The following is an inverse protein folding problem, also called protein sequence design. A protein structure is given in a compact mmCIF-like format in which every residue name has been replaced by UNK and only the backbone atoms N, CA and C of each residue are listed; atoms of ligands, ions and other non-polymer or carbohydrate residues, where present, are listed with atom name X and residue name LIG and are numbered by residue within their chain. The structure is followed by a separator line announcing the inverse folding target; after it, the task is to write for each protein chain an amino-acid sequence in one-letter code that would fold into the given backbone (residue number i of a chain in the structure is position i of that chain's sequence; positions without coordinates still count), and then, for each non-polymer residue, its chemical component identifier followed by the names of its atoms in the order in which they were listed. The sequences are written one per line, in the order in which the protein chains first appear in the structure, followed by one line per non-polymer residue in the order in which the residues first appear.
data_IF_645931648391
#
_entry.id   IF_645931648391
#
_cell.length_a   1.000
_cell.length_b   1.000
_cell.length_c   1.000
_cell.angle_alpha   90.00
_cell.angle_beta   90.00
_cell.angle_gamma   90.00
#
_symmetry.space_group_name_H-M   'P 1'
#
loop_
_entity.id
_entity.type
_entity.pdbx_description
1 polymer ?
#
# COMPACT_ATOMS: atom_id res chain seq x y z
N UNK A 1 -1.60 -1.20 -11.51
CA UNK A 1 -1.16 -0.06 -10.94
C UNK A 1 -0.22 0.30 -9.87
N UNK A 2 0.23 1.29 -9.76
CA UNK A 2 1.11 2.16 -8.82
C UNK A 2 0.45 3.15 -8.29
N UNK A 3 0.74 3.20 -6.93
CA UNK A 3 0.59 4.41 -6.16
C UNK A 3 1.67 4.52 -4.62
N UNK A 4 1.61 6.17 -4.92
CA UNK A 4 2.17 6.40 -3.42
C UNK A 4 1.57 7.38 -2.58
N UNK A 5 1.66 6.78 -0.82
CA UNK A 5 0.76 6.55 -0.11
C UNK A 5 2.29 7.02 0.75
N UNK A 6 1.46 7.32 2.32
CA UNK A 6 2.11 7.48 3.78
C UNK A 6 2.74 6.24 3.73
N UNK A 7 3.94 6.08 4.27
CA UNK A 7 4.50 4.80 4.48
C UNK A 7 3.60 3.29 5.86
N UNK A 8 3.23 4.17 6.75
CA UNK A 8 1.60 3.51 7.47
C UNK A 8 0.66 2.80 6.58
N UNK A 9 -0.09 3.78 5.72
CA UNK A 9 -0.71 3.18 4.75
C UNK A 9 -0.26 2.04 3.84
N UNK A 10 0.51 2.13 3.41
CA UNK A 10 1.31 1.26 2.52
C UNK A 10 1.62 -0.29 3.12
N UNK A 11 2.24 -0.09 4.34
CA UNK A 11 2.53 -1.03 5.58
C UNK A 11 0.57 -1.70 5.91
N UNK A 12 0.18 -0.80 6.29
CA UNK A 12 -1.74 -1.55 5.76
C UNK A 12 -2.17 -2.18 4.72
N UNK A 13 -2.09 -1.81 3.79
CA UNK A 13 -2.47 -2.02 2.49
C UNK A 13 -2.00 -3.08 2.45
N UNK A 14 -0.66 -3.88 2.75
CA UNK A 14 -0.20 -4.84 2.00
C UNK A 14 -0.12 -5.91 4.09
N UNK A 15 -0.36 -5.80 5.09
CA UNK A 15 -0.30 -6.26 5.96
C UNK A 15 -0.79 -7.98 6.11
N UNK A 16 0.02 -8.79 6.56
CA UNK A 16 -0.68 -9.82 7.02
C UNK A 16 -1.86 -10.86 7.54
N UNK A 17 -2.44 -11.60 7.09
CA UNK A 17 -3.22 -12.55 8.07
C UNK A 17 -3.21 -12.01 9.78
N UNK A 18 -3.34 -11.88 10.45
CA UNK A 18 -3.29 -11.42 12.12
C UNK A 18 -2.83 -10.05 12.14
N UNK A 19 -2.63 -9.36 11.21
CA UNK A 19 -2.29 -7.95 11.07
C UNK A 19 -3.30 -6.95 10.32
N UNK A 20 -3.82 -7.72 9.72
CA UNK A 20 -5.09 -7.02 8.60
C UNK A 20 -5.93 -6.38 9.36
N UNK A 21 -6.32 -5.18 9.02
CA UNK A 21 -7.83 -4.14 9.24
C UNK A 21 -8.80 -4.06 8.15
N UNK A 22 -9.46 -3.36 8.64
CA UNK A 22 -10.28 -3.10 7.20
C UNK A 22 -9.64 -2.66 5.97
N UNK A 23 -8.70 -1.74 5.61
CA UNK A 23 -8.09 -1.11 4.49
C UNK A 23 -7.21 -2.38 4.26
N UNK A 24 -6.49 -3.60 5.04
CA UNK A 24 -6.33 -4.79 4.15
C UNK A 24 -6.41 -5.83 3.78
N UNK A 25 -8.03 -5.60 3.94
CA UNK A 25 -8.93 -6.56 3.57
C UNK A 25 -9.54 -6.00 2.13
N UNK A 26 -9.85 -4.63 2.53
CA UNK A 26 -10.44 -4.24 1.27
C UNK A 26 -9.59 -4.36 0.04
N UNK A 27 -8.07 -3.59 0.28
CA UNK A 27 -7.13 -3.45 -0.69
C UNK A 27 -7.03 -5.03 -1.69
N UNK A 28 -6.66 -6.15 -0.55
CA UNK A 28 -6.38 -7.35 -0.50
C UNK A 28 -7.55 -8.06 -1.63
N UNK A 29 -8.99 -8.02 -1.28
CA UNK A 29 -10.00 -8.34 -2.19
C UNK A 29 -9.98 -8.26 -3.38
N UNK A 30 -9.44 -6.64 -3.74
CA UNK A 30 -9.64 -6.18 -4.91
C UNK A 30 -8.24 -6.55 -5.93
N UNK A 31 -7.15 -6.65 -4.84
CA UNK A 31 -5.48 -6.44 -6.31
C UNK A 31 -4.87 -7.55 -5.11
N UNK A 32 -4.01 -7.91 -6.19
CA UNK A 32 -2.31 -8.14 -4.97
C UNK A 32 -1.88 -6.64 -4.86
N UNK A 33 -1.50 -6.83 -3.24
CA UNK A 33 -0.93 -5.60 -3.33
C UNK A 33 0.34 -5.85 -2.42
N UNK A 34 1.65 -5.12 -3.21
CA UNK A 34 3.10 -4.91 -3.27
C UNK A 34 3.69 -3.63 -2.52
N UNK A 35 4.57 -3.76 -1.60
CA UNK A 35 5.38 -2.83 -0.93
C UNK A 35 6.51 -2.52 -2.54
N UNK A 36 6.76 -1.65 -3.28
CA UNK A 36 7.83 -1.41 -4.00
C UNK A 36 9.05 -0.82 -4.23
N UNK A 37 9.16 0.35 -2.88
CA UNK A 37 9.63 0.98 -2.65
C UNK A 37 9.53 1.92 -1.15
N UNK A 38 10.44 2.21 -0.80
CA UNK A 38 10.58 3.45 0.58
C UNK A 38 11.19 4.75 -0.46
N UNK A 39 10.08 5.91 -0.22
CA UNK A 39 10.86 7.51 -0.63
C UNK A 39 10.84 8.21 0.97
N UNK A 40 11.93 8.85 0.58
CA UNK A 40 12.61 9.79 1.66
C UNK A 40 11.59 11.08 1.87
N UNK A 41 10.94 11.68 2.65
CA UNK A 41 10.85 12.75 3.15
C UNK A 41 11.40 14.34 2.26
N UNK A 42 13.04 13.80 1.80
CA UNK A 42 13.56 14.92 1.37
C UNK A 42 13.40 14.60 -0.32
N UNK A 43 12.92 13.69 -0.61
CA UNK A 43 12.48 13.71 -2.26
C UNK A 43 11.30 14.49 -2.51
N UNK A 44 10.95 15.45 -1.70
CA UNK A 44 9.61 16.23 -1.66
C UNK A 44 9.86 17.74 -1.50
N UNK A 45 9.17 18.48 -2.16
CA UNK A 45 8.88 19.46 -2.06
C UNK A 45 7.77 20.60 -2.11
N UNK A 46 7.22 21.07 -0.92
CA UNK A 46 7.62 21.09 0.75
C UNK A 46 7.73 19.31 1.42
N UNK A 47 9.20 19.65 1.98
CA UNK A 47 9.16 18.12 2.89
C UNK A 47 8.24 18.34 4.18
N UNK A 48 7.27 16.63 3.67
CA UNK A 48 6.80 16.28 4.60
C UNK A 48 7.23 15.77 6.16
N UNK A 49 6.57 15.66 6.97
CA UNK A 49 7.15 15.37 8.00
C UNK A 49 7.17 13.36 8.03
N UNK A 50 7.11 13.09 7.23
CA UNK A 50 6.74 11.20 7.76
C UNK A 50 7.09 10.71 5.83
N UNK A 51 7.46 9.57 6.21
CA UNK A 51 7.76 8.77 4.84
C UNK A 51 6.68 8.05 3.97
N UNK A 52 7.03 8.69 2.85
CA UNK A 52 6.16 7.58 1.83
C UNK A 52 6.26 6.38 1.44
N UNK A 53 5.81 5.33 0.86
CA UNK A 53 5.87 4.28 0.13
C UNK A 53 5.15 3.66 -1.16
N UNK A 54 5.77 3.33 -2.43
CA UNK A 54 5.07 2.83 -3.48
C UNK A 54 4.44 1.73 -3.03
N UNK A 55 2.83 1.56 -3.78
CA UNK A 55 2.44 0.33 -3.71
C UNK A 55 2.06 0.07 -4.98
N UNK A 56 2.37 -1.46 -5.28
CA UNK A 56 2.08 -1.79 -6.79
C UNK A 56 0.71 -2.64 -6.18
N UNK A 57 -0.27 -2.45 -7.46
CA UNK A 57 -1.23 -3.13 -7.29
C UNK A 57 -1.62 -4.05 -8.24
N UNK A 58 -1.89 -5.21 -8.04
CA UNK A 58 -2.03 -5.83 -9.70
C UNK A 58 -3.56 -6.24 -9.14
N UNK A 59 -4.89 -5.70 -10.09
CA UNK A 59 -5.84 -5.32 -10.11
C UNK A 59 -6.54 -7.19 -10.00
N UNK A 60 -7.47 -7.62 -9.73
CA UNK A 60 -7.90 -9.35 -10.16
C UNK A 60 -8.75 -8.99 -11.09
N UNK A 61 -9.10 -9.38 -12.09
CA UNK A 61 -9.91 -9.90 -13.44
C UNK A 61 -11.71 -9.91 -12.50
N UNK A 62 -11.59 -11.05 -11.38
CA UNK A 62 -13.11 -10.95 -10.17
C UNK A 62 -12.02 -11.39 -9.41
N UNK A 63 -12.97 -10.32 -8.44
CA UNK A 63 -12.52 -9.99 -7.29
C UNK A 63 -12.66 -11.38 -6.25
N UNK A 64 -11.59 -11.78 -5.78
CA UNK A 64 -11.68 -13.42 -5.08
C UNK A 64 -10.58 -12.43 -3.64
N UNK A 65 -11.60 -13.82 -2.58
CA UNK A 65 -10.90 -13.73 -1.50
C UNK A 65 -9.83 -15.06 -1.16
N UNK A 66 -8.81 -15.18 -1.31
CA UNK A 66 -7.96 -16.14 -0.84
C UNK A 66 -7.74 -16.39 0.93
#
# INVERSE_FOLDING_TARGET
MVVMVQEEVAKSMVAEPGQMGLLSVAVQYYAKAQLVCRVSPQSFDPMPKVWSAGVKMEVYPESHFN
#
